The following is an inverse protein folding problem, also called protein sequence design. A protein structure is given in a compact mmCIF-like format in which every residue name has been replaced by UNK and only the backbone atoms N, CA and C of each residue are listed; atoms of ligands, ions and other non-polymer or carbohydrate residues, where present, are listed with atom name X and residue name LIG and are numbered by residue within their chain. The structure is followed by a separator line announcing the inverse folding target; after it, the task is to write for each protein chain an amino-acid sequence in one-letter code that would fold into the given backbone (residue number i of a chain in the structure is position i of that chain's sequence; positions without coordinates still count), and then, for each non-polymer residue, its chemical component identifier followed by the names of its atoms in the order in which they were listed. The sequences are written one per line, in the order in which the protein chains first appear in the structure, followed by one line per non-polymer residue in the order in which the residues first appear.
data_IF_790118589365
#
_entry.id   IF_790118589365
#
_cell.length_a   1.000
_cell.length_b   1.000
_cell.length_c   1.000
_cell.angle_alpha   90.00
_cell.angle_beta   90.00
_cell.angle_gamma   90.00
#
_symmetry.space_group_name_H-M   'P 1'
#
loop_
_entity.id
_entity.type
_entity.pdbx_description
1 polymer ?
#
# COMPACT_ATOMS: atom_id res chain seq x y z
N UNK A 1 7.42 9.94 -22.73
CA UNK A 1 6.95 8.72 -22.59
C UNK A 1 7.99 8.70 -21.02
N UNK A 2 6.76 9.37 -19.91
CA UNK A 2 8.17 9.51 -18.71
C UNK A 2 6.78 10.06 -17.76
N UNK A 3 5.69 9.01 -17.55
CA UNK A 3 4.91 9.69 -16.33
C UNK A 3 5.71 9.37 -15.02
N UNK A 4 6.52 10.53 -14.26
CA UNK A 4 6.48 10.23 -13.05
C UNK A 4 5.28 9.22 -12.45
N UNK A 5 5.84 8.22 -11.92
CA UNK A 5 4.93 7.19 -11.14
C UNK A 5 4.40 7.79 -9.87
N UNK A 6 3.44 8.24 -9.71
CA UNK A 6 3.08 9.00 -8.41
C UNK A 6 3.03 8.06 -7.11
N UNK A 7 4.03 8.85 -5.95
CA UNK A 7 4.13 7.71 -4.73
C UNK A 7 2.67 7.05 -4.48
N UNK A 8 1.59 7.39 -4.55
CA UNK A 8 0.02 6.03 -4.61
C UNK A 8 0.58 5.13 -5.70
N UNK A 9 1.04 5.82 -6.57
CA UNK A 9 0.91 4.13 -7.47
C UNK A 9 2.15 3.40 -7.33
N UNK A 10 2.98 3.71 -7.04
CA UNK A 10 4.06 2.82 -5.82
C UNK A 10 3.66 2.36 -5.09
N UNK A 11 2.77 2.82 -4.16
CA UNK A 11 2.17 2.07 -2.86
C UNK A 11 1.60 1.26 -3.33
N UNK A 12 0.34 1.30 -4.52
CA UNK A 12 -0.68 0.17 -4.76
C UNK A 12 0.25 -0.90 -5.69
N UNK A 13 1.07 -0.46 -6.54
CA UNK A 13 2.14 -1.41 -7.02
C UNK A 13 2.75 -2.34 -6.09
N UNK A 14 3.43 -2.15 -5.03
CA UNK A 14 3.87 -2.81 -4.16
C UNK A 14 2.48 -3.68 -2.78
N UNK A 15 1.47 -3.34 -2.73
CA UNK A 15 0.53 -3.88 -2.16
C UNK A 15 -0.69 -5.07 -3.36
N UNK A 16 -0.32 -4.94 -4.60
CA UNK A 16 -0.81 -5.53 -4.94
C UNK A 16 0.14 -6.82 -5.47
N UNK A 17 1.24 -6.62 -5.28
CA UNK A 17 2.51 -7.64 -4.96
C UNK A 17 2.42 -8.62 -3.79
N UNK A 18 0.69 -8.37 -2.58
CA UNK A 18 0.90 -9.23 -1.13
C UNK A 18 -0.06 -10.55 -1.87
N UNK A 19 0.57 -11.66 -1.68
CA UNK A 19 0.08 -12.70 -2.11
C UNK A 19 -1.38 -13.01 -1.42
N UNK A 20 -2.16 -14.00 -1.93
CA UNK A 20 -3.20 -14.58 -0.61
C UNK A 20 -2.73 -15.12 0.35
N UNK A 21 -3.77 -15.00 1.30
CA UNK A 21 -3.25 -15.43 2.62
C UNK A 21 -1.94 -15.08 3.36
N UNK A 22 -1.39 -13.91 2.67
CA UNK A 22 -0.47 -13.09 3.53
C UNK A 22 -0.99 -11.78 4.00
N UNK A 23 0.01 -11.15 4.84
CA UNK A 23 -0.39 -9.76 5.22
C UNK A 23 1.25 -9.39 5.17
N UNK A 24 1.13 -7.47 5.39
CA UNK A 24 1.94 -7.16 5.16
C UNK A 24 1.78 -5.75 6.29
N UNK A 25 2.59 -4.46 6.52
CA UNK A 25 2.72 -3.31 7.46
C UNK A 25 2.78 -2.63 6.82
N UNK A 26 1.91 -1.17 7.20
CA UNK A 26 2.31 -0.28 6.58
C UNK A 26 3.32 0.50 6.56
N UNK A 27 4.62 -0.09 7.81
CA UNK A 27 5.55 0.47 7.60
C UNK A 27 6.39 -0.34 6.82
N UNK A 28 6.41 -1.91 6.61
CA UNK A 28 6.92 -2.35 5.52
C UNK A 28 6.69 -2.23 3.95
N UNK A 29 5.49 -1.52 3.76
CA UNK A 29 5.37 -1.03 2.27
C UNK A 29 5.87 0.25 2.22
N UNK A 30 5.85 1.02 3.30
CA UNK A 30 6.41 1.93 3.37
C UNK A 30 8.13 2.18 3.37
N UNK A 31 8.40 1.40 4.06
CA UNK A 31 10.12 1.21 3.48
C UNK A 31 10.37 0.77 2.20
N UNK A 32 9.43 0.08 1.48
CA UNK A 32 9.82 -0.54 0.34
C UNK A 32 9.83 0.52 -0.78
N UNK A 33 8.65 1.72 -0.31
CA UNK A 33 8.50 2.60 -1.77
C UNK A 33 9.22 3.77 -0.68
N UNK A 34 10.12 3.76 0.02
CA UNK A 34 10.80 4.94 0.68
C UNK A 34 10.02 6.25 1.26
N UNK A 35 8.46 5.86 1.70
CA UNK A 35 7.64 7.03 2.22
C UNK A 35 7.59 6.35 3.53
N UNK A 36 7.13 7.49 4.28
CA UNK A 36 6.43 7.34 6.22
C UNK A 36 4.76 6.06 5.59
N UNK A 37 5.06 5.29 6.46
CA UNK A 37 3.77 4.47 6.51
C UNK A 37 2.34 5.16 6.98
N UNK A 38 2.02 6.90 7.16
CA UNK A 38 1.06 7.53 7.36
C UNK A 38 0.83 7.36 5.74
N UNK A 39 1.74 7.88 4.78
CA UNK A 39 1.62 8.09 3.72
C UNK A 39 0.88 6.70 3.08
N UNK A 40 1.18 5.61 3.16
CA UNK A 40 0.50 4.42 2.70
C UNK A 40 -1.00 4.23 3.58
N UNK A 41 -1.33 4.62 4.23
CA UNK A 41 -2.20 5.19 5.16
C UNK A 41 -3.29 5.77 4.45
N UNK A 42 -2.83 6.67 4.19
CA UNK A 42 -3.65 7.93 3.20
C UNK A 42 -3.95 7.06 1.40
N UNK A 43 -2.65 6.74 1.06
CA UNK A 43 -2.71 5.97 -0.24
C UNK A 43 -4.15 4.71 -0.04
N UNK A 44 -3.98 4.06 0.78
CA UNK A 44 -5.20 3.44 1.17
C UNK A 44 -6.56 3.75 1.17
N UNK A 45 -6.70 4.87 1.79
CA UNK A 45 -8.10 6.16 2.27
C UNK A 45 -8.24 6.80 1.01
N UNK A 46 -7.80 6.69 -0.18
CA UNK A 46 -7.77 7.99 -1.26
C UNK A 46 -8.42 6.54 -1.89
N UNK A 47 -8.51 5.68 -2.19
CA UNK A 47 -8.97 4.63 -3.22
C UNK A 47 -10.80 4.54 -2.93
N UNK A 48 -10.81 4.55 -4.32
CA UNK A 48 -12.59 4.38 -4.01
C UNK A 48 -12.88 2.69 -4.04
N UNK A 49 -14.08 2.84 -3.64
CA UNK A 49 -14.75 1.36 -3.04
C UNK A 49 -15.25 0.35 -3.59
N UNK A 50 -14.61 0.25 -5.20
CA UNK A 50 -14.53 -0.63 -5.92
C UNK A 50 -13.07 -1.30 -6.66
N UNK A 51 -12.33 -0.53 -5.27
CA UNK A 51 -10.50 -0.72 -6.39
C UNK A 51 -10.59 -2.08 -5.91
N UNK A 52 -9.50 -2.58 -6.98
CA UNK A 52 -8.62 -3.94 -7.24
C UNK A 52 -7.75 -4.01 -5.58
N UNK A 53 -7.27 -2.93 -5.62
CA UNK A 53 -5.93 -2.81 -5.05
C UNK A 53 -6.23 -3.64 -2.82
N UNK A 54 -5.54 -4.91 -2.64
CA UNK A 54 -6.18 -5.24 -1.97
C UNK A 54 -5.76 -4.76 -0.21
N UNK A 55 -6.28 -3.89 -0.23
CA UNK A 55 -5.81 -3.16 1.04
C UNK A 55 -6.04 -3.29 2.37
N UNK A 56 -6.26 -4.51 2.67
CA UNK A 56 -7.57 -5.56 3.62
C UNK A 56 -6.33 -6.07 3.89
N UNK A 57 -5.25 -6.33 3.44
CA UNK A 57 -4.07 -7.08 3.55
C UNK A 57 -2.97 -6.64 4.37
N UNK A 58 -2.89 -5.04 4.07
CA UNK A 58 -1.79 -3.92 4.81
C UNK A 58 -2.30 -3.70 6.36
N UNK A 59 -1.90 -4.03 7.34
CA UNK A 59 -2.31 -4.48 8.63
C UNK A 59 -1.44 -3.27 9.59
N UNK A 60 -1.65 -2.94 10.96
CA UNK A 60 -0.55 -1.99 11.55
C UNK A 60 0.19 -3.34 11.89
N UNK A 61 1.21 -2.46 12.80
CA UNK A 61 2.63 -3.22 13.30
C UNK A 61 1.88 -4.62 14.25
N UNK A 62 0.54 -4.51 15.00
CA UNK A 62 0.19 -5.07 16.38
C UNK A 62 -0.53 -6.35 15.58
N UNK A 63 -0.51 -6.72 14.17
CA UNK A 63 -1.12 -7.66 13.74
C UNK A 63 -2.82 -7.57 13.81
N UNK A 64 -3.43 -6.45 14.50
CA UNK A 64 -5.04 -6.41 14.52
C UNK A 64 -5.72 -5.89 13.79
#
# INVERSE_FOLDING_TARGET
MTGMSSTYHRIYSVVEQIPSGQVTTYGQVGHVVGCPARQVGYAMAALESDSSVPWHRVINRRGL
#
